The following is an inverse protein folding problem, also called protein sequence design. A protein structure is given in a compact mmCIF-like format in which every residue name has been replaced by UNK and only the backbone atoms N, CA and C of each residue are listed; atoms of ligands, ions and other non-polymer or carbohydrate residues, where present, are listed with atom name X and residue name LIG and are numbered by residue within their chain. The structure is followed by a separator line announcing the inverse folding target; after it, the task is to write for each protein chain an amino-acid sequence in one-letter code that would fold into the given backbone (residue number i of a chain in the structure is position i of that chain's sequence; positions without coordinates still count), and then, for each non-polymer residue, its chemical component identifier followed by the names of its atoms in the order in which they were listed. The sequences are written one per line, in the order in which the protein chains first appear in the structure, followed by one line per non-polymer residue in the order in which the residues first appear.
data_IF_097943660880
#
_entry.id   IF_097943660880
#
_cell.length_a   1.000
_cell.length_b   1.000
_cell.length_c   1.000
_cell.angle_alpha   90.00
_cell.angle_beta   90.00
_cell.angle_gamma   90.00
#
_symmetry.space_group_name_H-M   'P 1'
#
loop_
_entity.id
_entity.type
_entity.pdbx_description
1 polymer ?
#
# COMPACT_ATOMS: atom_id res chain seq x y z
N UNK A 1 -32.91 -29.59 60.30
CA UNK A 1 -33.33 -29.55 58.82
C UNK A 1 -33.91 -28.26 58.32
N UNK A 2 -33.38 -27.20 58.54
CA UNK A 2 -33.21 -26.05 58.10
C UNK A 2 -32.22 -25.22 57.68
N UNK A 3 -30.93 -25.66 57.90
CA UNK A 3 -29.65 -24.37 57.53
C UNK A 3 -28.94 -25.01 56.28
N UNK A 4 -29.69 -25.90 55.88
CA UNK A 4 -29.24 -26.37 53.74
C UNK A 4 -30.11 -25.59 53.25
N UNK A 5 -30.97 -25.19 53.05
CA UNK A 5 -31.49 -24.16 52.06
C UNK A 5 -31.07 -22.72 52.01
N UNK A 6 -30.37 -22.20 52.80
CA UNK A 6 -29.50 -20.99 53.08
C UNK A 6 -28.31 -20.51 52.21
N UNK A 7 -27.69 -22.04 51.99
CA UNK A 7 -26.40 -21.98 51.35
C UNK A 7 -26.61 -22.18 49.58
N UNK A 8 -27.66 -22.65 49.55
CA UNK A 8 -27.53 -23.34 47.71
C UNK A 8 -28.63 -21.47 47.30
N UNK A 9 -29.07 -20.42 48.06
CA UNK A 9 -29.64 -19.81 47.51
C UNK A 9 -28.67 -18.92 47.35
N UNK A 10 -27.80 -18.59 48.37
CA UNK A 10 -26.58 -17.59 48.37
C UNK A 10 -25.70 -18.19 47.12
N UNK A 11 -25.68 -18.95 46.83
CA UNK A 11 -24.86 -19.62 46.07
C UNK A 11 -24.72 -19.36 44.67
N UNK A 12 -26.50 -19.37 44.44
CA UNK A 12 -27.17 -19.52 43.00
C UNK A 12 -27.18 -17.83 43.08
N UNK A 13 -27.38 -16.88 44.21
CA UNK A 13 -27.36 -15.32 43.58
C UNK A 13 -25.97 -15.03 43.05
N UNK A 14 -24.63 -15.47 44.00
CA UNK A 14 -23.13 -15.02 43.76
C UNK A 14 -23.17 -15.30 42.32
N UNK A 15 -23.53 -16.52 41.78
CA UNK A 15 -23.01 -17.12 40.13
C UNK A 15 -23.79 -16.24 39.25
N UNK A 16 -25.19 -15.94 39.92
CA UNK A 16 -25.99 -14.92 38.88
C UNK A 16 -25.09 -13.21 38.89
N UNK A 17 -24.73 -13.16 39.99
CA UNK A 17 -23.99 -11.70 40.07
C UNK A 17 -22.46 -11.60 39.24
N UNK A 18 -22.16 -12.86 39.23
CA UNK A 18 -20.81 -12.66 38.65
C UNK A 18 -21.07 -12.98 37.11
N UNK A 19 -22.01 -13.54 37.12
CA UNK A 19 -22.21 -14.07 35.18
C UNK A 19 -22.76 -12.95 34.54
N UNK A 20 -23.73 -11.53 35.58
CA UNK A 20 -24.45 -10.43 34.96
C UNK A 20 -22.95 -9.98 34.89
N UNK A 21 -22.00 -9.72 35.65
CA UNK A 21 -20.95 -9.18 35.50
C UNK A 21 -20.19 -9.15 34.27
N UNK A 22 -19.84 -10.66 34.23
CA UNK A 22 -19.20 -11.20 33.15
C UNK A 22 -19.84 -10.83 31.51
N UNK A 23 -21.36 -10.83 31.34
CA UNK A 23 -21.29 -10.14 30.49
C UNK A 23 -21.59 -8.87 29.94
N UNK A 24 -21.57 -8.33 31.22
CA UNK A 24 -21.43 -6.83 31.21
C UNK A 24 -20.08 -6.43 30.31
N UNK A 25 -19.35 -7.08 31.20
CA UNK A 25 -17.50 -7.31 30.84
C UNK A 25 -16.98 -7.20 29.15
N UNK A 26 -17.69 -8.28 29.02
CA UNK A 26 -17.89 -8.70 27.65
C UNK A 26 -18.30 -8.02 26.53
N UNK A 27 -19.71 -7.30 26.66
CA UNK A 27 -20.30 -6.26 26.19
C UNK A 27 -19.37 -4.41 25.92
N UNK A 28 -19.00 -4.56 27.23
CA UNK A 28 -18.30 -3.25 27.05
C UNK A 28 -16.80 -3.24 26.49
N UNK A 29 -16.02 -4.61 26.51
CA UNK A 29 -14.78 -5.15 25.71
C UNK A 29 -15.19 -5.11 24.16
N UNK A 30 -16.50 -5.31 23.85
CA UNK A 30 -16.51 -5.57 22.63
C UNK A 30 -17.10 -4.21 22.08
N UNK A 31 -18.05 -3.15 23.04
CA UNK A 31 -18.25 -1.69 22.43
C UNK A 31 -16.52 -1.07 21.77
N UNK A 32 -15.58 -1.37 23.08
CA UNK A 32 -14.62 -0.38 23.19
C UNK A 32 -13.68 -1.18 22.07
N UNK A 33 -13.73 -2.68 21.53
CA UNK A 33 -12.73 -2.58 20.36
C UNK A 33 -13.16 -2.48 19.33
N UNK A 34 -14.87 -2.42 19.01
CA UNK A 34 -15.35 -1.62 17.79
C UNK A 34 -15.04 -0.16 17.66
N UNK A 35 -15.22 0.16 18.68
CA UNK A 35 -14.58 1.87 18.77
C UNK A 35 -13.38 2.43 18.36
N UNK A 36 -12.03 1.47 18.73
CA UNK A 36 -10.80 1.95 18.24
C UNK A 36 -11.02 1.00 17.00
N UNK A 37 -11.51 0.09 16.46
CA UNK A 37 -11.12 0.16 15.06
C UNK A 37 -12.19 1.04 14.09
N UNK A 38 -13.12 1.64 14.55
CA UNK A 38 -13.98 2.66 13.85
C UNK A 38 -13.11 3.75 13.41
N UNK A 39 -12.86 4.31 14.62
CA UNK A 39 -11.66 5.11 14.88
C UNK A 39 -10.38 4.81 14.06
N UNK A 40 -9.99 4.06 13.62
CA UNK A 40 -8.90 3.51 12.84
C UNK A 40 -9.25 3.25 11.62
N UNK A 41 -10.05 3.21 10.86
CA UNK A 41 -10.89 2.99 9.55
C UNK A 41 -11.25 4.64 9.26
N UNK A 42 -11.28 5.19 9.80
CA UNK A 42 -11.47 6.74 9.62
C UNK A 42 -10.26 7.52 9.53
N UNK A 43 -9.32 7.42 10.36
CA UNK A 43 -7.86 7.75 10.07
C UNK A 43 -7.25 7.57 9.26
N UNK A 44 -7.69 6.68 8.59
CA UNK A 44 -6.74 5.66 7.72
C UNK A 44 -7.17 6.41 6.26
N UNK A 45 -8.53 6.25 6.50
CA UNK A 45 -9.43 6.71 5.04
C UNK A 45 -9.13 8.09 4.93
N UNK A 46 -8.93 9.07 5.84
CA UNK A 46 -8.28 10.11 5.83
C UNK A 46 -7.15 10.72 5.41
N UNK A 47 -6.01 9.49 5.86
CA UNK A 47 -4.89 9.61 5.34
C UNK A 47 -4.46 9.57 4.03
N UNK A 48 -5.44 8.32 3.39
CA UNK A 48 -5.69 8.12 1.60
C UNK A 48 -6.15 8.99 1.33
N UNK A 49 -7.06 9.60 1.41
CA UNK A 49 -7.26 10.94 0.51
C UNK A 49 -6.57 11.81 0.24
N UNK A 50 -5.80 11.94 1.66
CA UNK A 50 -4.83 13.17 1.50
C UNK A 50 -3.84 12.63 0.64
N UNK A 51 -3.18 11.75 0.96
CA UNK A 51 -2.37 11.20 -0.07
C UNK A 51 -3.00 11.39 -1.75
N UNK A 52 -3.56 10.81 -1.66
CA UNK A 52 -4.62 10.91 -3.28
C UNK A 52 -4.29 12.35 -3.66
N UNK A 53 -5.16 13.20 -3.14
CA UNK A 53 -5.71 14.53 -3.34
C UNK A 53 -3.98 15.58 -3.41
N UNK A 54 -2.95 14.72 -2.58
CA UNK A 54 -1.24 15.56 -3.15
C UNK A 54 -0.85 14.50 -4.49
N UNK A 55 -0.82 13.41 -4.31
CA UNK A 55 -0.17 12.58 -5.70
C UNK A 55 -0.99 12.91 -7.05
N UNK A 56 -2.36 13.60 -7.05
CA UNK A 56 -3.19 13.96 -8.50
C UNK A 56 -2.90 15.30 -8.51
N UNK A 57 -2.70 16.29 -7.65
CA UNK A 57 -2.01 17.19 -7.95
C UNK A 57 -0.94 17.29 -8.49
N UNK A 58 0.25 16.63 -8.13
CA UNK A 58 1.63 16.40 -8.38
C UNK A 58 1.92 16.28 -9.90
N UNK A 59 0.86 15.36 -10.47
CA UNK A 59 0.54 14.61 -11.60
C UNK A 59 -0.36 15.13 -12.53
N UNK A 60 -1.21 15.99 -12.02
CA UNK A 60 -2.33 16.88 -13.01
C UNK A 60 -1.79 17.09 -15.04
N UNK A 61 -0.65 17.78 -14.93
CA UNK A 61 -0.03 17.86 -15.57
C UNK A 61 -0.14 16.98 -16.96
N UNK A 62 -0.12 15.50 -16.62
CA UNK A 62 -0.12 14.44 -17.43
C UNK A 62 -1.24 13.65 -17.40
N UNK A 63 -2.39 14.34 -17.48
CA UNK A 63 -3.92 13.61 -17.09
C UNK A 63 -4.17 13.06 -18.99
N UNK A 64 -3.77 14.06 -19.65
CA UNK A 64 -3.90 13.65 -21.13
C UNK A 64 -3.49 12.60 -21.82
N UNK A 65 -2.20 11.88 -20.96
CA UNK A 65 -1.37 10.75 -21.42
C UNK A 65 -1.78 9.92 -20.89
N UNK A 66 -3.01 9.87 -20.02
CA UNK A 66 -3.49 8.38 -19.71
C UNK A 66 -2.83 7.99 -17.96
N UNK A 67 -2.10 9.14 -17.46
CA UNK A 67 -1.07 9.19 -16.55
C UNK A 67 -2.45 9.09 -15.27
N UNK A 68 -2.56 8.11 -14.43
CA UNK A 68 -3.93 8.54 -13.24
C UNK A 68 -3.10 7.97 -12.16
N UNK A 69 -3.85 8.31 -11.11
CA UNK A 69 -3.70 7.86 -9.53
C UNK A 69 -4.99 7.87 -9.06
N UNK A 70 -4.79 6.48 -7.87
CA UNK A 70 -6.44 6.24 -8.04
C UNK A 70 -6.61 5.28 -6.61
N UNK A 71 -7.34 5.14 -6.46
CA UNK A 71 -7.45 4.17 -4.93
C UNK A 71 -7.09 2.73 -6.01
N UNK A 72 -6.98 1.81 -5.05
CA UNK A 72 -6.36 0.11 -5.23
C UNK A 72 -7.85 -0.32 -5.39
N UNK A 73 -7.89 -0.80 -6.52
CA UNK A 73 -9.92 -1.73 -6.30
C UNK A 73 -9.49 -3.47 -5.52
N UNK A 74 -8.01 -3.66 -5.65
CA UNK A 74 -7.78 -4.69 -5.00
C UNK A 74 -7.18 -4.57 -3.54
N UNK A 75 -7.11 -3.41 -2.95
CA UNK A 75 -6.19 -3.36 -1.84
C UNK A 75 -6.99 -1.66 -1.24
N UNK A 76 -7.88 -2.03 -0.05
CA UNK A 76 -8.57 -1.08 0.73
C UNK A 76 -7.71 0.09 0.95
N UNK A 77 -6.35 -0.63 1.37
CA UNK A 77 -4.84 0.12 1.92
C UNK A 77 -4.11 1.24 0.93
N UNK A 78 -4.27 0.79 -0.25
CA UNK A 78 -3.41 1.03 -1.19
C UNK A 78 -4.43 2.31 -1.97
N UNK A 79 -2.85 2.97 -2.86
CA UNK A 79 -3.24 3.84 -4.28
C UNK A 79 -2.68 3.34 -4.79
N UNK A 80 -2.96 3.26 -6.53
CA UNK A 80 -2.15 3.44 -7.74
C UNK A 80 -1.90 4.46 -8.30
N UNK A 81 -0.85 4.41 -9.21
CA UNK A 81 -0.14 5.24 -9.64
C UNK A 81 0.03 4.61 -11.34
N UNK A 82 -0.98 4.48 -11.79
CA UNK A 82 -0.60 4.20 -13.25
C UNK A 82 0.23 4.96 -14.50
N UNK A 83 1.17 4.16 -14.86
CA UNK A 83 1.91 4.60 -15.77
C UNK A 83 2.17 4.14 -16.90
N UNK A 84 1.37 4.91 -18.49
CA UNK A 84 0.81 3.85 -19.60
C UNK A 84 2.32 4.15 -20.14
N UNK A 85 2.91 2.58 -21.22
CA UNK A 85 3.79 2.49 -21.68
C UNK A 85 4.36 3.45 -22.56
N UNK A 86 3.32 4.03 -22.73
CA UNK A 86 3.65 5.72 -24.19
C UNK A 86 4.33 6.71 -23.44
N UNK A 87 4.43 6.60 -22.08
CA UNK A 87 5.50 7.75 -21.52
C UNK A 87 6.63 6.96 -21.09
N UNK A 88 6.83 5.39 -20.49
CA UNK A 88 8.05 5.21 -20.57
C UNK A 88 8.84 4.57 -21.76
N UNK A 89 7.61 4.69 -22.83
CA UNK A 89 8.42 3.97 -23.95
C UNK A 89 8.95 2.97 -24.61
N UNK A 90 9.18 1.87 -23.89
CA UNK A 90 9.92 0.48 -23.83
C UNK A 90 9.61 0.04 -25.42
N UNK A 91 11.02 0.06 -25.74
CA UNK A 91 10.70 -0.72 -27.13
C UNK A 91 10.36 -2.07 -26.99
N UNK A 92 9.53 -2.79 -28.15
CA UNK A 92 9.02 -4.39 -28.13
C UNK A 92 10.25 -5.00 -27.48
N UNK A 93 10.04 -6.18 -26.92
CA UNK A 93 10.41 -6.99 -25.87
C UNK A 93 11.82 -6.78 -25.71
N UNK A 94 11.58 -5.19 -25.31
CA UNK A 94 13.05 -4.27 -24.41
C UNK A 94 11.78 -4.20 -22.95
N UNK A 95 13.26 -3.89 -21.74
CA UNK A 95 13.48 -3.80 -20.69
C UNK A 95 14.15 -1.98 -20.31
N UNK A 96 14.98 -1.74 -21.42
CA UNK A 96 15.48 -0.38 -21.36
C UNK A 96 14.66 0.58 -21.07
N UNK A 97 14.83 2.06 -20.66
CA UNK A 97 13.95 2.71 -20.73
C UNK A 97 14.84 3.86 -21.35
N UNK A 98 13.91 3.98 -22.75
CA UNK A 98 14.80 5.13 -23.21
C UNK A 98 14.78 6.70 -22.84
N UNK A 99 15.36 7.82 -23.65
CA UNK A 99 16.07 8.65 -22.87
C UNK A 99 14.11 9.82 -22.76
N UNK A 100 13.48 9.62 -23.39
CA UNK A 100 12.35 10.20 -23.10
C UNK A 100 11.39 9.50 -21.91
N UNK A 101 11.64 8.17 -21.51
CA UNK A 101 10.82 7.59 -20.18
C UNK A 101 12.07 7.94 -18.96
N UNK A 102 13.05 8.21 -19.28
CA UNK A 102 14.05 8.71 -18.00
C UNK A 102 13.82 10.43 -17.81
N UNK A 103 13.58 11.34 -19.07
CA UNK A 103 12.86 12.56 -18.76
C UNK A 103 11.78 12.71 -17.73
N UNK A 104 10.71 11.93 -17.97
CA UNK A 104 9.50 11.68 -17.39
C UNK A 104 9.69 11.23 -16.09
N UNK A 105 10.46 9.75 -15.54
CA UNK A 105 10.48 9.53 -14.48
C UNK A 105 11.33 10.62 -13.46
N UNK A 106 12.09 11.59 -14.72
CA UNK A 106 13.11 12.71 -13.71
C UNK A 106 12.31 13.99 -13.29
N UNK A 107 11.00 13.91 -13.57
CA UNK A 107 10.55 14.91 -13.20
C UNK A 107 9.09 14.86 -11.88
N UNK A 108 8.63 12.99 -12.30
CA UNK A 108 7.77 12.75 -11.12
C UNK A 108 8.31 12.17 -10.14
N UNK A 109 9.65 11.14 -9.98
CA UNK A 109 10.12 10.52 -9.32
C UNK A 109 10.27 11.24 -7.92
N UNK A 110 10.88 12.79 -8.06
CA UNK A 110 11.65 13.71 -6.73
C UNK A 110 10.35 13.93 -6.30
N UNK A 111 8.98 13.90 -6.86
CA UNK A 111 7.92 15.05 -6.77
C UNK A 111 7.01 13.97 -5.64
N UNK A 112 7.12 12.38 -6.03
CA UNK A 112 6.58 11.19 -5.70
C UNK A 112 7.43 10.94 -4.42
N UNK A 113 8.90 10.92 -4.50
CA UNK A 113 9.49 10.90 -3.12
C UNK A 113 9.57 11.80 -2.49
N UNK A 114 9.38 13.22 -2.30
CA UNK A 114 9.26 13.95 -1.80
C UNK A 114 7.91 14.16 -0.74
N UNK A 115 6.64 13.62 -1.77
CA UNK A 115 5.30 13.88 -1.00
C UNK A 115 5.37 12.32 -0.09
N UNK A 116 5.67 11.12 -0.36
CA UNK A 116 5.67 9.63 0.44
C UNK A 116 6.53 9.63 1.58
N UNK A 117 7.80 10.14 1.08
CA UNK A 117 8.75 10.34 2.47
C UNK A 117 8.65 11.43 2.91
N UNK A 118 7.60 12.40 3.02
CA UNK A 118 7.38 14.00 4.11
C UNK A 118 7.20 13.66 5.13
N UNK A 119 7.27 14.23 6.16
CA UNK A 119 6.95 14.54 7.91
C UNK A 119 5.93 13.69 7.90
N UNK A 120 4.91 14.24 6.85
CA UNK A 120 3.50 13.71 7.47
C UNK A 120 3.27 12.35 7.03
N UNK A 121 3.52 11.96 5.77
CA UNK A 121 2.91 10.37 5.20
C UNK A 121 4.14 9.82 5.97
N UNK A 122 5.77 9.81 5.40
CA UNK A 122 6.56 8.93 6.00
C UNK A 122 6.44 7.39 7.05
N UNK A 123 5.37 8.18 7.99
CA UNK A 123 5.40 6.77 9.14
C UNK A 123 4.14 5.74 9.07
N UNK A 124 3.36 6.54 7.86
CA UNK A 124 2.31 5.99 7.81
C UNK A 124 2.27 4.65 6.59
N UNK A 125 3.39 5.22 5.45
CA UNK A 125 3.90 4.44 4.34
C UNK A 125 4.17 2.79 4.84
N UNK A 126 3.87 1.71 4.11
CA UNK A 126 4.42 0.28 4.47
C UNK A 126 4.97 -0.03 3.38
N UNK A 127 4.99 0.13 2.41
CA UNK A 127 5.48 -0.12 0.66
C UNK A 127 4.91 0.42 -0.62
N UNK A 128 6.06 0.58 -1.20
CA UNK A 128 5.48 1.17 -2.47
C UNK A 128 6.46 -0.49 -3.60
N UNK A 129 5.46 -0.93 -4.09
CA UNK A 129 5.73 -1.97 -5.15
C UNK A 129 5.36 -1.65 -6.95
N UNK A 130 7.00 -1.84 -7.30
CA UNK A 130 7.01 -1.29 -9.04
C UNK A 130 6.14 -2.57 -9.31
N UNK A 131 4.89 -2.55 -10.27
CA UNK A 131 4.51 -3.46 -10.95
C UNK A 131 4.20 -3.80 -12.72
N UNK A 132 5.06 -4.34 -13.22
CA UNK A 132 5.31 -4.16 -14.71
C UNK A 132 4.04 -5.17 -15.53
N UNK A 133 3.38 -4.64 -16.39
CA UNK A 133 2.56 -5.13 -17.26
C UNK A 133 2.64 -5.33 -18.59
N UNK A 134 2.47 -6.81 -19.03
CA UNK A 134 2.28 -6.62 -20.63
C UNK A 134 0.81 -6.80 -21.50
N UNK A 135 0.89 -6.78 -22.50
CA UNK A 135 -0.31 -7.48 -22.82
C UNK A 135 -0.15 -8.66 -23.19
N UNK A 136 -1.23 -9.33 -24.07
CA UNK A 136 -1.42 -10.84 -24.19
C UNK A 136 -0.35 -11.43 -25.31
N UNK A 137 0.14 -10.36 -25.99
CA UNK A 137 1.27 -10.84 -27.18
C UNK A 137 2.46 -11.49 -26.66
N UNK A 138 2.69 -12.78 -27.08
CA UNK A 138 3.68 -14.01 -27.05
C UNK A 138 3.08 -14.56 -25.71
N UNK A 139 3.88 -15.20 -25.27
CA UNK A 139 3.95 -16.32 -24.73
C UNK A 139 4.02 -16.28 -22.86
N UNK A 140 3.07 -16.71 -21.80
CA UNK A 140 3.37 -16.41 -20.84
C UNK A 140 4.77 -16.08 -19.71
N UNK A 141 5.63 -17.13 -20.39
CA UNK A 141 7.06 -17.63 -20.21
C UNK A 141 7.90 -16.40 -20.30
N UNK A 142 7.74 -15.75 -21.54
CA UNK A 142 8.35 -14.23 -21.82
C UNK A 142 7.67 -13.29 -21.60
N UNK A 143 6.38 -13.27 -21.00
CA UNK A 143 5.53 -11.90 -20.60
C UNK A 143 5.88 -11.79 -19.24
N UNK A 144 5.80 -12.55 -18.36
CA UNK A 144 6.10 -12.37 -16.94
C UNK A 144 8.01 -12.27 -16.97
N UNK A 145 9.00 -12.80 -17.06
CA UNK A 145 10.60 -12.49 -16.97
C UNK A 145 10.23 -10.18 -17.34
N UNK A 146 9.72 -10.05 -19.09
CA UNK A 146 9.58 -9.03 -19.22
C UNK A 146 9.12 -8.06 -18.61
N UNK A 147 7.81 -8.37 -17.50
CA UNK A 147 7.54 -7.17 -16.93
C UNK A 147 8.15 -6.95 -15.32
N UNK A 148 8.87 -7.95 -15.20
CA UNK A 148 10.01 -8.27 -14.05
C UNK A 148 10.64 -7.34 -14.56
N UNK A 149 11.57 -7.59 -15.67
CA UNK A 149 12.80 -6.40 -16.06
C UNK A 149 12.19 -5.30 -15.99
N UNK A 150 11.31 -4.47 -16.72
CA UNK A 150 10.74 -3.38 -16.74
C UNK A 150 10.35 -2.75 -15.56
N UNK A 151 9.73 -3.48 -14.44
CA UNK A 151 9.88 -3.09 -12.97
C UNK A 151 10.89 -2.79 -12.40
N UNK A 152 11.61 -3.95 -12.59
CA UNK A 152 12.91 -3.20 -11.63
C UNK A 152 14.37 -2.40 -12.52
N UNK A 153 13.97 -1.78 -13.46
CA UNK A 153 14.53 -0.83 -14.18
C UNK A 153 14.05 0.66 -14.06
N UNK A 154 12.52 0.33 -13.66
CA UNK A 154 11.87 1.69 -13.20
C UNK A 154 12.43 1.78 -11.75
N UNK A 155 12.60 0.56 -11.08
CA UNK A 155 13.42 1.04 -9.52
C UNK A 155 14.45 1.23 -9.56
N UNK A 156 15.42 0.84 -10.69
CA UNK A 156 16.92 1.08 -10.12
C UNK A 156 17.19 2.64 -10.48
N UNK A 157 16.52 2.92 -12.30
CA UNK A 157 16.08 4.43 -12.65
C UNK A 157 15.45 5.43 -11.34
N UNK A 158 14.66 5.00 -10.48
CA UNK A 158 14.24 5.96 -10.02
C UNK A 158 15.10 6.40 -8.51
N UNK A 159 15.94 5.28 -8.60
CA UNK A 159 16.95 5.11 -7.26
C UNK A 159 18.06 6.31 -7.85
N UNK A 160 18.37 6.27 -8.62
CA UNK A 160 19.59 6.63 -9.87
C UNK A 160 19.10 8.59 -9.92
N UNK A 161 17.68 8.81 -10.22
CA UNK A 161 17.30 10.12 -10.22
C UNK A 161 17.33 10.52 -8.83
N UNK A 162 17.17 10.06 -7.82
CA UNK A 162 17.00 10.56 -6.06
C UNK A 162 18.51 10.97 -5.77
N UNK A 163 18.58 12.05 -5.15
CA UNK A 163 20.15 12.16 -4.95
C UNK A 163 20.47 11.17 -3.87
N UNK A 164 21.89 11.02 -4.28
CA UNK A 164 22.71 9.81 -3.39
C UNK A 164 23.25 10.31 -1.85
N UNK A 165 22.62 9.89 -0.61
CA UNK A 165 22.35 10.28 0.47
C UNK A 165 21.28 11.11 1.09
N UNK A 166 20.48 11.47 0.24
CA UNK A 166 19.39 12.41 0.70
C UNK A 166 18.49 11.55 1.33
N UNK A 167 17.79 12.18 2.26
CA UNK A 167 16.69 11.41 3.33
C UNK A 167 16.18 10.69 2.11
N UNK A 168 14.72 11.61 1.28
CA UNK A 168 14.23 10.76 0.39
C UNK A 168 14.65 9.55 -0.32
N UNK A 169 15.54 9.24 -0.73
CA UNK A 169 16.26 8.28 -1.60
C UNK A 169 16.30 7.23 -0.61
N UNK A 170 16.89 7.31 0.87
CA UNK A 170 16.94 6.40 1.97
C UNK A 170 15.76 5.50 2.19
N UNK A 171 14.62 6.26 2.69
CA UNK A 171 13.30 6.20 2.65
C UNK A 171 12.74 5.54 1.45
N UNK A 172 12.86 6.04 0.68
CA UNK A 172 11.64 5.60 -0.93
C UNK A 172 13.09 4.15 -1.08
N UNK A 173 14.03 4.04 -1.39
CA UNK A 173 14.62 2.67 -1.02
C UNK A 173 13.95 1.49 0.03
N UNK A 174 13.91 1.98 0.89
CA UNK A 174 13.29 0.79 2.44
C UNK A 174 11.39 0.70 1.98
N UNK A 175 11.16 1.78 0.92
CA UNK A 175 9.69 1.24 0.62
C UNK A 175 9.63 0.51 -0.56
N UNK A 176 10.54 0.45 -1.44
CA UNK A 176 10.49 0.19 -2.90
C UNK A 176 10.76 -1.66 -3.10
N UNK A 177 9.78 -2.09 -3.83
CA UNK A 177 10.29 -3.21 -4.53
C UNK A 177 9.83 -3.02 -6.07
N UNK A 178 9.85 -4.75 -6.64
CA UNK A 178 9.80 -4.90 -7.79
C UNK A 178 8.61 -6.03 -8.24
N UNK A 179 7.97 -5.98 -8.98
CA UNK A 179 7.29 -7.28 -9.73
C UNK A 179 6.66 -7.11 -11.13
N UNK A 180 6.92 -8.51 -11.75
CA UNK A 180 6.57 -8.50 -12.65
C UNK A 180 4.87 -9.15 -12.90
N UNK A 181 3.69 -9.22 -13.66
CA UNK A 181 2.23 -9.49 -13.57
C UNK A 181 2.39 -10.17 -15.19
N UNK A 182 3.01 -9.74 -16.00
CA UNK A 182 2.95 -10.61 -17.09
C UNK A 182 1.32 -10.18 -18.04
N UNK A 183 0.69 -10.86 -18.89
CA UNK A 183 -0.43 -10.48 -19.11
C UNK A 183 -1.16 -11.10 -18.65
N UNK A 184 -1.66 -10.98 -16.61
CA UNK A 184 -2.36 -11.47 -15.79
C UNK A 184 -3.28 -10.83 -16.08
N UNK A 185 -3.19 -9.06 -15.82
CA UNK A 185 -4.22 -8.31 -15.61
C UNK A 185 -4.31 -7.31 -16.86
N UNK A 186 -5.07 -8.26 -18.07
CA UNK A 186 -5.61 -7.13 -18.95
C UNK A 186 -6.06 -6.22 -19.13
N UNK A 187 -6.32 -4.92 -19.43
CA UNK A 187 -7.38 -3.93 -19.59
C UNK A 187 -8.19 -4.32 -20.51
N UNK A 188 -9.55 -4.14 -20.14
CA UNK A 188 -10.54 -4.52 -21.64
C UNK A 188 -11.22 -3.37 -21.99
N UNK A 189 -11.70 -2.94 -23.24
CA UNK A 189 -12.27 -2.10 -23.61
C UNK A 189 -13.84 -2.41 -23.31
N UNK A 190 -14.92 -1.66 -23.75
CA UNK A 190 -16.37 -1.58 -23.41
C UNK A 190 -16.96 -2.79 -24.16
N UNK A 191 -16.28 -3.49 -25.28
CA UNK A 191 -16.30 -4.42 -26.10
C UNK A 191 -16.26 -5.65 -25.50
N UNK A 192 -15.06 -5.65 -24.33
CA UNK A 192 -14.84 -6.74 -23.61
C UNK A 192 -13.38 -7.41 -24.71
N UNK A 193 -12.53 -6.45 -25.65
CA UNK A 193 -12.02 -6.63 -26.22
C UNK A 193 -10.51 -5.92 -25.80
N UNK A 194 -9.09 -6.70 -25.70
CA UNK A 194 -8.22 -6.19 -24.65
C UNK A 194 -7.62 -5.10 -25.52
N UNK A 195 -7.51 -3.70 -24.75
CA UNK A 195 -6.65 -2.71 -24.81
C UNK A 195 -5.27 -2.77 -24.52
N UNK A 196 -4.36 -3.60 -25.97
CA UNK A 196 -3.64 -3.16 -25.29
C UNK A 196 -2.56 -2.71 -25.01
N UNK A 197 -2.56 -1.26 -25.69
CA UNK A 197 -1.72 0.02 -25.20
C UNK A 197 -2.12 0.02 -23.93
N UNK A 198 -3.72 0.08 -22.87
CA UNK A 198 -3.62 0.32 -21.52
C UNK A 198 -3.24 -1.21 -20.96
N UNK A 199 -2.86 -2.43 -21.16
CA UNK A 199 -2.93 -3.36 -20.96
C UNK A 199 -1.15 -3.40 -20.69
N UNK A 200 -0.58 -2.77 -21.31
CA UNK A 200 1.19 -2.75 -21.49
C UNK A 200 1.18 -1.24 -20.63
N UNK A 201 1.67 -1.49 -19.17
CA UNK A 201 1.81 -0.01 -17.85
C UNK A 201 3.08 -1.10 -16.50
N UNK A 202 2.78 0.39 -16.82
CA UNK A 202 3.39 0.30 -15.10
C UNK A 202 2.93 0.57 -13.95
N UNK A 203 2.78 0.05 -12.87
CA UNK A 203 1.75 0.62 -11.79
C UNK A 203 2.85 1.13 -10.63
N UNK A 204 2.91 1.70 -9.65
CA UNK A 204 3.14 2.27 -8.49
C UNK A 204 1.61 2.25 -7.39
N UNK A 205 2.20 0.86 -6.96
CA UNK A 205 1.25 0.76 -5.72
C UNK A 205 1.65 0.86 -4.62
N UNK A 206 1.24 1.87 -3.84
CA UNK A 206 1.30 2.35 -2.54
C UNK A 206 0.32 1.53 -1.67
N UNK A 207 1.15 1.41 -0.68
CA UNK A 207 0.46 0.96 0.40
C UNK A 207 0.59 1.77 1.82
N UNK A 208 -0.58 1.85 2.57
CA UNK A 208 -0.28 2.71 4.03
C UNK A 208 -0.35 1.34 4.84
N UNK A 209 0.04 1.82 5.99
CA UNK A 209 0.22 0.67 7.50
C UNK A 209 -1.39 0.49 7.87
N UNK A 210 -1.64 -0.70 8.20
CA UNK A 210 -2.74 -0.96 9.43
C UNK A 210 -2.58 -0.62 10.02
N UNK A 211 -3.90 -0.21 11.17
CA UNK A 211 -3.30 -0.09 11.90
C UNK A 211 -3.15 -1.20 13.14
N UNK A 212 -3.44 -2.29 12.94
CA UNK A 212 -2.42 -3.42 13.87
C UNK A 212 -1.23 -3.46 13.70
N UNK A 213 -0.74 -3.05 12.79
CA UNK A 213 1.08 -2.57 12.63
C UNK A 213 1.56 -1.95 13.61
N UNK A 214 0.46 -0.55 13.45
CA UNK A 214 0.75 0.54 14.16
C UNK A 214 1.01 0.42 15.80
N UNK A 215 -0.19 -0.10 16.31
CA UNK A 215 -0.46 -0.48 17.81
C UNK A 215 0.78 -1.29 17.93
N UNK A 216 1.50 -2.69 17.71
CA UNK A 216 2.06 -3.27 17.58
C UNK A 216 3.29 -2.57 17.56
N UNK A 217 3.78 -1.66 16.55
CA UNK A 217 4.86 -0.95 16.81
C UNK A 217 4.97 0.07 18.26
N UNK A 218 3.94 0.78 18.35
CA UNK A 218 4.22 1.43 19.67
C UNK A 218 4.18 0.93 20.76
N UNK A 219 3.47 -0.33 20.95
CA UNK A 219 3.28 -0.96 22.18
C UNK A 219 4.57 -2.09 22.83
N UNK A 220 4.89 -2.54 21.55
CA UNK A 220 6.19 -3.52 21.68
C UNK A 220 7.80 -2.89 21.46
N UNK A 221 7.90 -1.38 21.09
CA UNK A 221 9.19 -0.57 20.98
C UNK A 221 9.15 -0.86 20.01
N UNK A 222 10.51 -0.33 19.41
CA UNK A 222 11.61 -0.76 18.15
C UNK A 222 12.69 -1.23 19.62
N UNK A 223 12.48 -2.34 19.18
CA UNK A 223 13.61 -3.40 20.15
C UNK A 223 14.53 -3.80 19.40
N UNK A 224 15.00 -3.01 18.41
CA UNK A 224 16.75 -2.64 17.90
C UNK A 224 17.55 -1.77 18.24
N UNK A 225 16.73 -1.27 19.25
CA UNK A 225 17.97 0.07 19.73
C UNK A 225 18.94 -0.09 21.30
N UNK A 226 18.80 -1.94 21.11
CA UNK A 226 19.99 -2.29 22.37
C UNK A 226 20.66 -3.30 21.74
N UNK A 227 21.44 -3.24 20.93
CA UNK A 227 23.29 -3.81 20.37
C UNK A 227 23.67 -3.29 19.72
N UNK A 228 24.10 -1.80 20.13
CA UNK A 228 25.66 -1.54 19.71
C UNK A 228 26.62 -0.30 20.69
N UNK A 229 26.65 -0.95 21.82
CA UNK A 229 27.58 -0.35 23.09
C UNK A 229 28.22 -1.21 23.87
N UNK A 230 29.31 -1.93 23.21
CA UNK A 230 30.18 -2.98 23.76
C UNK A 230 31.19 -3.16 22.93
#
# INVERSE_FOLDING_TARGET
MAIENGNSALSSSMTDLMTSLAVIFILLLVATLNNAQQEGETTRNAILQKLLERLQAEVDEYKERAFEVKNDPKDPLGLIVVVPDGLLNFAINRSEIPPAGIDFLQKIIPKMAATLCSEEFRQEMESIVIEGHTDSTGSDERNLPLSQERSLRVVQESLRILHAGSQDRSCFLELLSATGRGSVDRILDQEGKEDMNRSRRVIFKIRVRSLERRIVKEVIGDGSRTQSDK
#
